data_IF_229989057304
#
_entry.id   IF_229989057304
#
_cell.length_a   1.000
_cell.length_b   1.000
_cell.length_c   1.000
_cell.angle_alpha   90.00
_cell.angle_beta   90.00
_cell.angle_gamma   90.00
#
_symmetry.space_group_name_H-M   'P 1'
#
loop_
_entity.id
_entity.type
_entity.pdbx_description
1 polymer ?
#
# COMPACT_ATOMS: atom_id res chain seq x y z
N UNK A 1 -28.46 -47.98 -28.39
CA UNK A 1 -28.43 -49.72 -27.67
C UNK A 1 -27.15 -49.66 -26.38
N UNK A 2 -27.54 -49.36 -25.36
CA UNK A 2 -26.82 -49.18 -24.39
C UNK A 2 -25.22 -48.41 -23.89
N UNK A 3 -24.90 -47.90 -22.85
CA UNK A 3 -25.39 -48.70 -21.55
C UNK A 3 -25.26 -46.96 -21.05
N UNK A 4 -26.06 -46.39 -19.43
CA UNK A 4 -25.96 -45.75 -18.63
C UNK A 4 -24.54 -46.33 -17.83
N UNK A 5 -23.42 -45.67 -17.60
CA UNK A 5 -23.05 -45.32 -16.01
C UNK A 5 -23.14 -44.15 -15.37
N UNK A 6 -24.20 -44.58 -14.29
CA UNK A 6 -24.48 -43.85 -13.15
C UNK A 6 -22.71 -43.18 -12.33
N UNK A 7 -22.51 -42.12 -12.50
CA UNK A 7 -21.69 -41.42 -11.10
C UNK A 7 -21.93 -41.07 -9.67
N UNK A 8 -21.99 -42.31 -9.01
CA UNK A 8 -23.06 -41.69 -7.77
C UNK A 8 -22.14 -41.15 -6.69
N UNK A 9 -21.45 -39.83 -6.83
CA UNK A 9 -21.16 -39.24 -6.04
C UNK A 9 -22.25 -38.71 -4.61
N UNK A 10 -21.40 -39.95 -4.07
CA UNK A 10 -21.21 -39.66 -2.66
C UNK A 10 -20.59 -38.28 -1.76
N UNK A 11 -21.66 -37.24 -1.94
CA UNK A 11 -21.42 -36.13 -1.31
C UNK A 11 -21.29 -36.60 0.32
N UNK A 12 -20.47 -36.97 1.13
CA UNK A 12 -19.36 -36.50 2.01
C UNK A 12 -19.52 -35.24 2.39
N UNK A 13 -20.66 -34.84 2.75
CA UNK A 13 -20.64 -33.35 3.59
C UNK A 13 -20.06 -33.60 5.38
N UNK A 14 -18.69 -33.20 4.91
CA UNK A 14 -18.24 -32.47 6.24
C UNK A 14 -17.99 -31.91 7.04
N UNK A 15 -18.86 -31.95 8.00
CA UNK A 15 -19.11 -30.55 9.10
C UNK A 15 -18.08 -30.27 9.99
N UNK A 16 -17.07 -29.72 9.11
CA UNK A 16 -16.14 -28.58 9.72
C UNK A 16 -16.76 -27.17 10.16
N UNK A 17 -17.63 -27.57 10.79
CA UNK A 17 -18.04 -25.95 11.93
C UNK A 17 -17.12 -26.10 12.65
N UNK A 18 -15.52 -25.73 12.28
CA UNK A 18 -14.61 -25.40 13.55
C UNK A 18 -15.45 -23.99 14.40
N UNK A 19 -16.17 -24.15 14.83
CA UNK A 19 -17.01 -22.76 15.55
C UNK A 19 -15.72 -23.22 16.92
N UNK A 20 -14.53 -21.93 16.88
CA UNK A 20 -13.95 -21.45 17.78
C UNK A 20 -14.24 -20.14 17.61
N UNK A 21 -15.60 -19.65 18.12
CA UNK A 21 -15.65 -18.09 18.05
C UNK A 21 -14.76 -17.86 19.51
N UNK A 22 -13.77 -16.21 18.51
CA UNK A 22 -12.96 -16.09 19.84
C UNK A 22 -13.43 -15.32 20.52
N UNK A 23 -13.76 -15.63 22.06
CA UNK A 23 -14.45 -15.06 23.06
C UNK A 23 -12.98 -13.75 23.67
N UNK A 24 -12.70 -12.63 23.14
CA UNK A 24 -11.85 -11.76 23.36
C UNK A 24 -12.74 -11.01 24.72
N UNK A 25 -11.92 -10.90 25.90
CA UNK A 25 -12.83 -10.48 26.85
C UNK A 25 -13.26 -8.82 26.55
N UNK A 26 -14.14 -8.46 27.06
CA UNK A 26 -14.94 -7.10 27.09
C UNK A 26 -13.50 -6.20 27.21
N UNK A 27 -12.86 -6.24 28.28
CA UNK A 27 -12.15 -5.29 28.07
C UNK A 27 -11.13 -4.96 26.70
N UNK A 28 -10.59 -6.24 26.09
CA UNK A 28 -9.91 -6.45 25.03
C UNK A 28 -10.59 -5.51 23.77
N UNK A 29 -11.81 -5.86 23.72
CA UNK A 29 -12.71 -5.71 22.36
C UNK A 29 -12.78 -3.99 22.45
N UNK A 30 -12.53 -3.38 23.77
CA UNK A 30 -12.71 -1.35 24.20
C UNK A 30 -11.42 -1.34 23.69
N UNK A 31 -10.00 -2.00 23.96
CA UNK A 31 -9.04 -1.42 23.76
C UNK A 31 -8.74 -1.69 22.23
N UNK A 32 -9.25 -2.94 21.76
CA UNK A 32 -9.21 -2.60 20.42
C UNK A 32 -9.69 -1.66 19.41
N UNK A 33 -10.88 -1.18 20.19
CA UNK A 33 -11.87 -0.25 19.51
C UNK A 33 -10.79 0.87 19.71
N UNK A 34 -10.23 1.30 20.76
CA UNK A 34 -9.31 2.48 20.96
C UNK A 34 -8.22 2.72 20.23
N UNK A 35 -7.37 1.59 19.81
CA UNK A 35 -6.57 1.41 19.30
C UNK A 35 -6.72 1.21 17.88
N UNK A 36 -8.22 0.96 17.16
CA UNK A 36 -8.51 1.45 15.78
C UNK A 36 -9.08 2.80 15.44
N UNK A 37 -9.37 3.33 16.55
CA UNK A 37 -9.45 4.72 15.92
C UNK A 37 -8.42 5.83 16.26
N UNK A 38 -6.90 5.22 16.81
CA UNK A 38 -6.04 6.14 17.01
C UNK A 38 -5.26 5.63 15.43
N UNK A 39 -5.61 4.79 14.66
CA UNK A 39 -5.66 3.93 13.37
C UNK A 39 -5.58 4.63 12.55
N UNK A 40 -7.09 5.33 12.77
CA UNK A 40 -7.86 5.43 11.44
C UNK A 40 -7.45 7.35 11.39
N UNK A 41 -6.99 7.95 12.54
CA UNK A 41 -6.58 9.47 12.70
C UNK A 41 -5.05 9.13 12.19
N UNK A 42 -4.37 8.48 11.80
CA UNK A 42 -3.03 8.12 11.34
C UNK A 42 -3.33 7.76 9.99
N UNK A 43 -3.87 7.41 9.38
CA UNK A 43 -4.69 7.36 8.17
C UNK A 43 -4.82 8.11 7.09
N UNK A 44 -6.18 9.09 8.03
CA UNK A 44 -6.39 10.48 7.62
C UNK A 44 -5.06 11.54 7.41
N UNK A 45 -4.08 11.39 8.50
CA UNK A 45 -2.60 12.09 8.70
C UNK A 45 -1.84 12.00 7.17
N UNK A 46 -1.96 10.38 7.18
CA UNK A 46 -0.98 10.08 6.30
C UNK A 46 -1.52 10.62 4.31
N UNK A 47 -3.21 9.93 4.25
CA UNK A 47 -3.75 10.78 2.97
C UNK A 47 -3.24 12.10 2.83
N UNK A 48 -3.29 13.13 3.89
CA UNK A 48 -3.50 14.37 4.12
C UNK A 48 -1.92 14.94 3.61
N UNK A 49 -0.53 13.67 4.13
CA UNK A 49 0.58 14.58 4.42
C UNK A 49 1.21 13.79 2.48
N UNK A 50 0.37 12.98 2.05
CA UNK A 50 0.53 12.66 0.57
C UNK A 50 0.15 13.28 -0.28
N UNK A 51 -1.05 13.95 0.00
CA UNK A 51 -1.24 14.67 -1.15
C UNK A 51 -0.83 16.14 -1.55
N UNK A 52 -0.45 16.69 0.00
CA UNK A 52 0.87 17.86 -0.13
C UNK A 52 1.99 17.37 -0.94
N UNK A 53 2.55 15.64 -0.88
CA UNK A 53 3.80 15.68 -1.82
C UNK A 53 3.44 15.18 -3.36
N UNK A 54 1.74 14.59 -3.48
CA UNK A 54 1.51 14.44 -5.04
C UNK A 54 1.43 15.92 -5.54
N UNK A 55 1.18 17.11 -4.52
CA UNK A 55 1.39 18.42 -5.60
C UNK A 55 1.96 19.35 -5.55
N UNK A 56 3.34 19.24 -4.80
CA UNK A 56 5.10 19.46 -4.89
C UNK A 56 5.40 18.51 -5.93
N UNK A 57 5.42 16.79 -5.82
CA UNK A 57 5.53 16.17 -7.40
C UNK A 57 4.93 16.51 -8.80
N UNK A 58 3.50 17.28 -8.52
CA UNK A 58 2.94 18.17 -9.64
C UNK A 58 3.97 19.05 -9.83
N UNK A 59 3.64 19.90 -9.56
CA UNK A 59 4.99 21.35 -9.96
C UNK A 59 6.32 20.79 -10.72
N UNK A 60 6.89 20.11 -9.81
CA UNK A 60 8.18 19.24 -9.96
C UNK A 60 7.96 19.38 -11.52
N UNK A 61 6.77 18.10 -11.68
CA UNK A 61 6.47 17.64 -13.12
C UNK A 61 6.11 18.41 -13.94
N UNK A 62 5.53 19.96 -14.06
CA UNK A 62 5.23 20.83 -14.88
C UNK A 62 6.57 21.89 -15.09
N UNK A 63 7.20 21.72 -14.30
CA UNK A 63 8.52 22.72 -14.25
C UNK A 63 9.89 21.95 -14.74
N UNK A 64 9.87 20.00 -14.62
CA UNK A 64 10.56 19.70 -15.58
C UNK A 64 10.40 19.91 -17.05
N UNK A 65 8.88 19.08 -17.62
CA UNK A 65 8.17 19.45 -18.62
C UNK A 65 8.78 20.45 -19.40
N UNK A 66 8.37 21.95 -19.10
CA UNK A 66 8.81 23.07 -19.50
C UNK A 66 10.47 23.77 -19.48
N UNK A 67 11.12 22.72 -19.45
CA UNK A 67 12.69 23.12 -19.27
C UNK A 67 13.00 21.95 -19.90
N UNK A 68 12.52 20.51 -20.89
CA UNK A 68 12.56 19.82 -21.62
C UNK A 68 13.55 18.85 -20.63
N UNK A 69 13.04 18.83 -19.27
CA UNK A 69 14.32 18.29 -18.25
C UNK A 69 13.35 16.40 -18.46
N UNK A 70 14.26 15.29 -17.89
CA UNK A 70 13.93 14.40 -18.01
C UNK A 70 13.04 13.61 -17.04
N UNK A 71 11.87 12.94 -17.28
CA UNK A 71 11.05 12.51 -16.09
C UNK A 71 11.33 11.93 -14.80
N UNK A 72 12.28 10.60 -15.03
CA UNK A 72 13.28 10.12 -14.64
C UNK A 72 14.22 11.01 -13.99
N UNK A 73 15.06 10.70 -12.78
CA UNK A 73 16.43 11.12 -12.36
C UNK A 73 16.68 9.73 -11.32
N UNK A 74 17.49 9.01 -11.98
CA UNK A 74 17.97 7.94 -11.21
C UNK A 74 18.94 8.15 -9.96
N UNK A 75 19.74 9.28 -9.81
CA UNK A 75 20.60 10.09 -9.10
C UNK A 75 19.97 10.38 -7.96
N UNK A 76 18.66 11.04 -8.16
CA UNK A 76 17.51 11.39 -6.87
C UNK A 76 16.89 10.49 -6.25
N UNK A 77 16.60 9.57 -6.62
CA UNK A 77 15.77 7.86 -6.66
C UNK A 77 16.50 7.41 -5.96
N UNK A 78 18.03 6.97 -6.09
CA UNK A 78 18.88 6.53 -5.11
C UNK A 78 19.29 7.28 -3.91
N UNK A 79 19.35 8.36 -4.02
CA UNK A 79 19.42 9.35 -2.36
C UNK A 79 18.31 9.55 -2.14
N UNK A 80 17.12 9.88 -1.98
CA UNK A 80 15.55 9.78 -1.76
C UNK A 80 15.04 8.27 -1.23
N UNK A 81 16.06 6.59 -1.50
CA UNK A 81 15.76 5.72 -0.90
C UNK A 81 16.40 5.35 0.20
N UNK A 82 17.84 5.52 -0.04
CA UNK A 82 18.51 6.33 1.25
C UNK A 82 18.61 6.97 2.40
N UNK A 83 18.36 7.80 2.44
CA UNK A 83 17.91 8.88 3.15
C UNK A 83 16.53 8.02 4.06
N UNK A 84 15.24 7.45 3.41
CA UNK A 84 14.17 6.67 4.08
C UNK A 84 14.58 5.68 4.32
N UNK A 85 15.73 4.89 3.77
CA UNK A 85 15.63 3.84 5.00
C UNK A 85 16.31 4.01 6.49
N UNK A 86 17.20 5.35 6.35
CA UNK A 86 17.74 5.55 7.31
C UNK A 86 16.89 6.51 8.43
N UNK A 87 15.27 6.89 7.63
CA UNK A 87 14.69 7.78 8.51
C UNK A 87 13.67 6.40 9.27
N UNK A 88 13.32 5.54 8.48
CA UNK A 88 12.86 4.34 8.62
C UNK A 88 13.55 3.72 10.15
N UNK A 89 14.73 3.51 9.91
CA UNK A 89 15.73 2.53 10.98
C UNK A 89 15.11 3.78 12.54
N UNK A 90 15.39 4.94 12.18
CA UNK A 90 15.51 5.52 12.92
C UNK A 90 13.69 5.73 14.15
N UNK A 91 13.26 5.46 12.89
CA UNK A 91 11.03 5.39 13.41
C UNK A 91 11.22 4.01 14.05
N UNK A 92 12.04 3.03 13.78
CA UNK A 92 11.79 1.85 14.13
C UNK A 92 10.73 0.83 13.30
N UNK A 93 10.99 1.71 11.89
CA UNK A 93 9.77 1.18 11.41
C UNK A 93 11.19 -0.24 10.30
N UNK A 94 10.19 -1.33 9.71
CA UNK A 94 11.34 -1.69 9.00
C UNK A 94 11.96 -0.89 7.37
N UNK A 95 13.22 -1.04 7.27
CA UNK A 95 13.66 -0.53 6.28
C UNK A 95 13.27 -1.50 4.81
N UNK A 96 13.51 -2.67 4.29
CA UNK A 96 12.78 -2.88 3.66
C UNK A 96 10.93 -2.39 3.24
N UNK A 97 10.63 -2.23 4.03
CA UNK A 97 9.20 -1.95 4.30
C UNK A 97 8.77 -0.46 3.38
N UNK A 98 9.54 0.25 4.52
CA UNK A 98 9.76 1.80 4.21
C UNK A 98 10.26 2.11 2.52
N UNK A 99 11.68 1.21 1.87
CA UNK A 99 11.87 1.39 0.58
C UNK A 99 11.18 0.76 -0.43
N UNK A 100 9.88 -0.53 -0.07
CA UNK A 100 8.79 -1.04 -1.04
C UNK A 100 7.64 0.13 -1.20
N UNK A 101 7.85 0.54 0.09
CA UNK A 101 6.32 1.72 0.03
C UNK A 101 6.76 3.32 -0.93
N UNK A 102 7.79 3.86 -0.48
CA UNK A 102 8.69 4.99 -1.74
C UNK A 102 8.61 4.64 -3.07
N UNK A 103 9.08 3.03 -3.38
CA UNK A 103 9.41 2.52 -4.69
C UNK A 103 7.71 2.95 -5.29
N UNK A 104 6.88 2.41 -4.60
CA UNK A 104 5.31 2.89 -4.69
C UNK A 104 5.29 3.78 -5.33
N UNK A 105 5.06 5.02 -4.61
CA UNK A 105 4.95 6.26 -4.53
C UNK A 105 5.78 7.05 -5.59
N UNK A 106 7.11 6.67 -5.91
CA UNK A 106 7.78 6.94 -7.13
C UNK A 106 7.41 6.99 -8.28
N UNK A 107 7.41 5.60 -8.78
CA UNK A 107 6.74 4.85 -9.69
C UNK A 107 5.30 5.90 -9.94
N UNK A 108 4.24 5.67 -8.93
CA UNK A 108 3.11 6.46 -9.39
C UNK A 108 3.59 8.04 -9.79
N UNK A 109 4.76 8.33 -9.21
CA UNK A 109 4.71 10.06 -9.10
C UNK A 109 5.50 10.11 -11.13
N UNK A 110 6.49 9.54 -11.28
CA UNK A 110 6.83 9.11 -12.85
C UNK A 110 6.13 9.22 -13.63
N UNK A 111 4.99 8.51 -13.68
CA UNK A 111 3.94 8.04 -14.25
C UNK A 111 2.90 9.28 -15.04
N UNK A 112 2.26 10.07 -13.38
CA UNK A 112 1.74 11.28 -14.06
C UNK A 112 2.76 12.59 -14.82
N UNK A 113 4.43 12.34 -14.49
CA UNK A 113 5.25 13.60 -15.36
C UNK A 113 4.94 12.89 -16.81
N UNK A 114 5.35 11.71 -16.93
CA UNK A 114 4.85 11.45 -18.53
C UNK A 114 3.40 11.71 -19.29
N UNK A 115 2.22 11.44 -18.25
CA UNK A 115 1.60 12.13 -18.69
C UNK A 115 1.05 13.52 -18.88
N UNK A 116 2.12 14.37 -18.09
CA UNK A 116 2.18 16.22 -18.56
C UNK A 116 3.32 16.46 -19.45
N UNK A 117 4.55 15.59 -19.65
CA UNK A 117 5.17 15.76 -21.02
C UNK A 117 4.59 15.23 -22.06
N UNK A 118 3.46 14.48 -22.84
CA UNK A 118 3.04 13.97 -23.76
C UNK A 118 1.77 15.40 -23.96
N UNK A 119 1.74 16.29 -23.40
CA UNK A 119 0.89 17.38 -23.52
C UNK A 119 1.20 18.62 -24.31
#
# INVERSE_FOLDING_TARGET
>A
MTAEISNSGTRSASPAAGTGAPTASPAAMVELARLRDSIDNLDAALVHVLAERFKCTQQVGLLKAANSMPAADPEREAQQIDRLRRLAAEAKLDPEFAEKFLSFIIAEVLRHHEAISDK
#
